data_IF_296462514519
#
_entry.id   IF_296462514519
#
_cell.length_a   1.000
_cell.length_b   1.000
_cell.length_c   1.000
_cell.angle_alpha   90.00
_cell.angle_beta   90.00
_cell.angle_gamma   90.00
#
_symmetry.space_group_name_H-M   'P 1'
#
loop_
_entity.id
_entity.type
_entity.pdbx_description
1 polymer ?
#
# COMPACT_ATOMS: atom_id res chain seq x y z
N UNK A 1 -26.12 21.93 33.39
CA UNK A 1 -25.08 20.90 32.61
C UNK A 1 -23.78 21.56 32.24
N UNK A 2 -22.87 20.92 32.88
CA UNK A 2 -21.67 21.85 32.82
C UNK A 2 -20.78 21.69 31.54
N UNK A 3 -20.98 22.15 30.13
CA UNK A 3 -19.85 21.70 28.98
C UNK A 3 -18.44 21.72 29.55
N UNK A 4 -17.87 20.85 30.11
CA UNK A 4 -16.45 21.14 30.54
C UNK A 4 -15.55 21.09 29.31
N UNK A 5 -15.14 21.90 29.69
CA UNK A 5 -13.66 23.07 29.05
C UNK A 5 -12.77 22.00 28.09
N UNK A 6 -13.13 22.42 26.29
CA UNK A 6 -12.21 21.93 25.77
C UNK A 6 -11.14 22.42 26.00
N UNK A 7 -10.08 21.37 25.84
CA UNK A 7 -8.44 21.47 26.23
C UNK A 7 -7.90 21.36 25.50
N UNK A 8 -7.85 22.54 24.95
CA UNK A 8 -6.67 22.99 23.83
C UNK A 8 -5.39 23.07 24.92
N UNK A 9 -4.47 22.45 25.07
CA UNK A 9 -3.27 22.84 25.41
C UNK A 9 -1.93 22.97 24.49
N UNK A 10 -1.67 24.40 24.75
CA UNK A 10 0.06 24.85 24.11
C UNK A 10 0.73 24.59 24.88
N UNK A 11 1.70 23.77 24.43
CA UNK A 11 2.73 23.65 25.58
C UNK A 11 3.95 23.67 24.32
N UNK A 12 5.12 24.54 24.64
CA UNK A 12 5.78 24.46 24.05
C UNK A 12 5.99 24.13 22.80
N UNK A 13 5.03 24.79 21.63
CA UNK A 13 4.84 24.53 19.86
C UNK A 13 4.03 23.36 19.77
N UNK A 14 3.58 23.00 20.60
CA UNK A 14 2.51 21.39 20.46
C UNK A 14 1.05 21.87 21.06
N UNK A 15 0.10 21.52 19.99
CA UNK A 15 -1.25 21.33 19.98
C UNK A 15 -1.85 19.94 20.17
N UNK A 16 -2.45 19.96 21.20
CA UNK A 16 -3.04 18.23 21.81
C UNK A 16 -4.69 18.80 21.64
N UNK A 17 -5.67 18.38 20.79
CA UNK A 17 -6.77 18.11 20.60
C UNK A 17 -7.75 16.89 21.24
N UNK A 18 -7.92 16.84 22.35
CA UNK A 18 -8.77 15.85 23.35
C UNK A 18 -7.67 14.97 23.90
N UNK A 19 -5.88 15.89 23.99
CA UNK A 19 -5.61 14.64 24.87
C UNK A 19 -4.61 15.99 25.17
N UNK A 20 -3.66 15.91 26.97
CA UNK A 20 -2.99 16.71 27.54
C UNK A 20 -1.41 16.64 27.20
N UNK A 21 -1.30 15.14 26.80
CA UNK A 21 0.28 15.23 26.35
C UNK A 21 0.85 14.73 24.83
N UNK A 22 0.50 15.73 24.20
CA UNK A 22 0.71 15.32 22.64
C UNK A 22 2.11 15.40 22.30
N UNK A 23 2.29 13.97 21.77
CA UNK A 23 3.57 13.14 21.44
C UNK A 23 3.90 13.87 20.06
N UNK A 24 3.07 14.79 19.46
CA UNK A 24 4.01 15.06 18.09
C UNK A 24 3.20 16.82 18.22
N UNK A 25 3.44 17.72 17.17
CA UNK A 25 3.19 18.81 17.16
C UNK A 25 1.95 18.74 17.04
N UNK A 26 0.99 17.88 16.27
CA UNK A 26 -0.03 17.91 16.28
C UNK A 26 -0.91 16.57 16.31
N UNK A 27 -1.36 16.59 17.87
CA UNK A 27 -1.86 15.16 18.69
C UNK A 27 -3.08 15.27 18.36
N UNK A 28 -4.00 14.43 17.57
CA UNK A 28 -5.50 14.75 17.68
C UNK A 28 -5.80 13.35 18.26
N UNK A 29 -6.51 12.93 19.46
CA UNK A 29 -7.35 11.75 19.97
C UNK A 29 -9.01 11.93 19.74
N UNK A 30 -8.98 11.61 18.47
CA UNK A 30 -10.28 11.50 17.65
C UNK A 30 -10.50 11.46 16.39
N UNK A 31 -11.65 11.69 16.19
CA UNK A 31 -11.77 12.18 14.48
C UNK A 31 -11.26 13.41 13.56
N UNK A 32 -10.65 13.23 12.74
CA UNK A 32 -10.53 14.58 11.87
C UNK A 32 -11.33 14.63 10.30
N UNK A 33 -12.02 15.54 10.27
CA UNK A 33 -13.12 15.75 8.89
C UNK A 33 -11.89 16.90 8.07
N UNK A 34 -12.06 16.68 7.16
CA UNK A 34 -10.77 18.02 5.95
C UNK A 34 -11.82 18.10 4.89
N UNK A 35 -11.58 18.83 3.85
CA UNK A 35 -11.72 18.77 2.52
C UNK A 35 -10.70 17.90 1.92
N UNK A 36 -9.62 18.41 2.21
CA UNK A 36 -7.86 17.80 1.57
C UNK A 36 -7.41 17.81 2.40
N UNK A 37 -6.23 16.93 2.63
CA UNK A 37 -5.46 16.72 3.23
C UNK A 37 -4.02 16.51 2.08
N UNK A 38 -2.75 17.61 2.06
CA UNK A 38 -1.89 17.48 1.03
C UNK A 38 -0.66 17.18 2.50
N UNK A 39 0.03 15.80 2.05
CA UNK A 39 1.05 15.79 2.77
C UNK A 39 2.27 15.34 1.94
N UNK A 40 3.24 15.97 2.39
CA UNK A 40 4.57 16.24 1.66
C UNK A 40 5.43 14.83 2.29
N UNK A 41 5.88 14.45 0.83
CA UNK A 41 6.82 13.26 1.45
C UNK A 41 7.80 12.84 0.75
N UNK A 42 9.24 12.32 0.71
CA UNK A 42 9.83 12.41 -0.68
C UNK A 42 9.85 11.18 -0.95
N UNK A 43 10.45 10.55 -2.59
CA UNK A 43 10.97 8.96 -2.86
C UNK A 43 9.46 8.38 -2.73
N UNK A 44 8.29 8.92 -3.81
CA UNK A 44 7.57 8.51 -4.39
C UNK A 44 7.73 7.02 -5.49
N UNK A 45 6.79 5.91 -5.49
CA UNK A 45 7.73 4.85 -6.12
C UNK A 45 7.46 3.86 -7.71
N UNK A 46 8.13 5.30 -8.04
CA UNK A 46 7.96 5.66 -9.57
C UNK A 46 9.40 4.69 -9.69
N UNK A 47 10.45 4.07 -9.16
CA UNK A 47 11.40 3.24 -8.94
C UNK A 47 11.00 1.79 -9.28
N UNK A 48 9.67 1.24 -9.24
CA UNK A 48 9.32 0.03 -9.29
C UNK A 48 9.07 -0.33 -10.98
N UNK A 49 8.91 1.12 -11.77
CA UNK A 49 9.26 0.40 -13.05
C UNK A 49 10.75 0.58 -13.63
N UNK A 50 11.80 0.58 -12.72
CA UNK A 50 13.17 0.69 -13.33
C UNK A 50 13.54 -0.82 -13.86
N UNK A 51 14.05 -1.00 -15.19
CA UNK A 51 14.63 -2.81 -15.59
C UNK A 51 15.46 -3.12 -14.22
N UNK A 52 16.01 -3.03 -13.27
CA UNK A 52 16.46 -4.05 -12.27
C UNK A 52 15.98 -3.82 -10.94
N UNK A 53 14.33 -3.46 -10.95
CA UNK A 53 13.54 -3.90 -9.75
C UNK A 53 13.35 -4.79 -9.68
N UNK A 54 13.90 -5.74 -8.32
CA UNK A 54 13.25 -6.74 -7.65
C UNK A 54 12.34 -7.46 -7.38
N UNK A 55 11.29 -7.79 -8.79
CA UNK A 55 9.69 -7.90 -8.59
C UNK A 55 9.56 -9.17 -8.18
N UNK A 56 9.06 -9.51 -7.10
CA UNK A 56 8.71 -11.11 -6.25
C UNK A 56 7.86 -11.80 -7.15
N UNK A 57 8.51 -12.74 -6.97
CA UNK A 57 7.88 -13.80 -8.03
C UNK A 57 6.86 -14.31 -7.92
N UNK A 58 5.82 -14.29 -8.61
CA UNK A 58 4.73 -14.93 -8.05
C UNK A 58 4.13 -16.32 -6.65
N UNK A 59 4.93 -17.56 -7.13
CA UNK A 59 5.17 -18.22 -6.44
C UNK A 59 5.87 -18.12 -4.85
N UNK A 60 7.23 -17.36 -4.97
CA UNK A 60 7.45 -16.22 -3.60
C UNK A 60 6.47 -15.34 -3.61
N UNK A 61 5.86 -14.78 -4.22
CA UNK A 61 4.84 -14.10 -3.08
C UNK A 61 3.60 -15.12 -2.66
N UNK A 62 3.18 -15.95 -3.08
CA UNK A 62 2.01 -16.47 -2.49
C UNK A 62 2.60 -17.77 -1.40
N UNK A 63 3.61 -18.23 -1.03
CA UNK A 63 4.23 -18.30 -0.06
C UNK A 63 4.60 -17.62 1.16
N UNK A 64 4.48 -16.30 0.52
CA UNK A 64 4.84 -15.38 1.36
C UNK A 64 3.44 -14.54 2.15
N UNK A 65 2.62 -14.95 1.11
CA UNK A 65 0.98 -14.53 1.86
C UNK A 65 0.35 -15.36 2.95
N UNK A 66 0.69 -17.11 2.33
CA UNK A 66 0.31 -17.92 3.15
C UNK A 66 1.00 -18.14 4.62
N UNK A 67 2.39 -17.90 4.65
CA UNK A 67 2.93 -17.80 6.08
C UNK A 67 2.52 -16.79 6.66
N UNK A 68 2.69 -15.35 5.95
CA UNK A 68 2.42 -14.20 7.08
C UNK A 68 0.82 -13.32 7.11
N UNK A 69 0.33 -14.06 5.80
CA UNK A 69 -1.23 -13.24 5.80
C UNK A 69 -1.43 -11.88 5.62
N UNK A 70 -0.18 -11.61 4.95
CA UNK A 70 0.00 -9.72 4.75
C UNK A 70 0.94 -10.09 3.26
N UNK A 71 0.97 -9.10 2.78
CA UNK A 71 1.57 -8.31 1.45
C UNK A 71 2.88 -8.26 2.07
N UNK A 72 4.21 -8.51 0.98
CA UNK A 72 5.55 -7.89 1.46
C UNK A 72 5.49 -6.59 1.85
N UNK A 73 5.98 -5.77 2.75
CA UNK A 73 5.84 -4.73 3.01
C UNK A 73 4.82 -3.62 3.31
N UNK A 74 3.62 -4.38 3.56
CA UNK A 74 2.56 -3.65 4.32
C UNK A 74 2.64 -4.33 5.38
N UNK A 75 2.24 -3.68 6.84
CA UNK A 75 2.48 -4.33 8.12
C UNK A 75 0.74 -5.11 8.16
N UNK A 76 1.52 -6.37 9.16
CA UNK A 76 0.26 -7.01 9.78
C UNK A 76 -0.94 -6.43 10.16
N UNK A 77 -2.02 -7.14 10.38
CA UNK A 77 -3.60 -6.09 10.91
C UNK A 77 -2.86 -6.05 12.65
N UNK A 78 -1.55 -6.81 13.29
CA UNK A 78 -1.60 -6.52 14.35
C UNK A 78 -0.46 -5.70 14.89
N UNK A 79 0.27 -5.44 13.70
CA UNK A 79 1.36 -4.10 13.70
C UNK A 79 0.48 -3.07 13.54
N UNK A 80 -0.35 -3.08 12.98
CA UNK A 80 -1.05 -1.80 12.96
C UNK A 80 -2.20 -1.31 14.05
N UNK A 81 -2.65 -2.28 14.57
CA UNK A 81 -3.42 -2.38 15.34
C UNK A 81 -2.54 -1.72 17.12
N UNK A 82 -1.26 -2.16 16.87
CA UNK A 82 -0.86 -1.93 18.04
C UNK A 82 0.08 -0.71 17.82
N UNK A 83 0.99 -0.51 16.71
CA UNK A 83 1.33 1.02 16.55
C UNK A 83 0.66 1.76 15.78
N UNK A 84 -0.36 1.85 15.11
CA UNK A 84 -1.53 2.47 14.46
C UNK A 84 -0.44 2.74 12.43
N UNK A 85 -1.42 3.09 11.60
CA UNK A 85 -0.50 3.47 10.74
C UNK A 85 -0.22 5.06 10.07
N UNK A 86 0.52 5.35 9.88
CA UNK A 86 1.11 6.53 9.13
C UNK A 86 0.30 6.61 7.55
N UNK A 87 -0.36 7.24 7.59
CA UNK A 87 -1.31 7.52 6.25
C UNK A 87 -0.51 7.82 5.08
N UNK A 88 0.91 8.37 4.94
CA UNK A 88 1.43 9.34 3.76
C UNK A 88 2.48 7.63 3.71
N UNK A 89 2.78 6.56 3.91
CA UNK A 89 3.61 5.88 4.47
C UNK A 89 2.47 4.76 3.83
N UNK A 90 1.57 4.85 4.31
CA UNK A 90 0.72 3.24 3.72
C UNK A 90 0.41 3.53 2.22
N UNK A 91 -0.15 4.77 2.14
CA UNK A 91 -0.38 5.16 0.35
C UNK A 91 0.65 5.10 -0.56
N UNK A 92 1.94 5.39 -0.04
CA UNK A 92 3.08 5.33 -0.54
C UNK A 92 3.10 3.31 -1.01
N UNK A 93 3.00 2.40 0.23
CA UNK A 93 3.82 1.07 -0.12
C UNK A 93 2.08 0.48 -0.87
N UNK A 94 1.04 1.37 -0.75
CA UNK A 94 -0.14 0.69 -1.40
C UNK A 94 0.16 1.25 -3.20
N UNK A 95 0.53 2.23 -3.32
CA UNK A 95 0.69 2.81 -4.77
C UNK A 95 2.00 1.98 -4.95
N UNK A 96 3.06 1.43 -4.53
CA UNK A 96 4.24 0.74 -4.50
C UNK A 96 3.52 -0.62 -5.22
N UNK A 97 2.71 -1.16 -4.50
CA UNK A 97 1.67 -2.76 -4.73
C UNK A 97 1.05 -2.57 -5.66
N UNK A 98 0.56 -1.39 -6.23
CA UNK A 98 -0.41 -0.91 -7.15
C UNK A 98 0.83 -1.22 -8.37
N UNK A 99 1.95 -0.88 -8.58
CA UNK A 99 2.91 -0.83 -9.55
C UNK A 99 3.69 -2.02 -9.95
N UNK A 100 3.31 -2.87 -8.92
CA UNK A 100 3.82 -4.45 -8.70
C UNK A 100 2.87 -4.88 -9.14
N UNK A 101 1.58 -5.14 -9.07
CA UNK A 101 0.15 -5.58 -9.66
C UNK A 101 0.18 -5.33 -11.22
N UNK A 102 0.53 -4.30 -11.66
CA UNK A 102 0.42 -3.91 -12.82
C UNK A 102 1.68 -4.76 -13.46
N UNK A 103 2.60 -4.90 -13.21
CA UNK A 103 3.90 -5.60 -13.90
C UNK A 103 3.88 -6.89 -13.91
N UNK A 104 3.21 -7.31 -12.66
CA UNK A 104 2.50 -8.80 -13.07
C UNK A 104 1.30 -9.09 -13.94
N UNK A 105 0.00 -7.75 -14.18
CA UNK A 105 -0.28 -7.84 -15.29
C UNK A 105 0.48 -7.79 -16.44
N UNK A 106 1.13 -7.38 -16.52
CA UNK A 106 1.55 -7.00 -18.31
C UNK A 106 1.88 -8.28 -18.63
N UNK A 107 3.07 -8.93 -17.39
CA UNK A 107 3.62 -10.16 -17.65
C UNK A 107 2.69 -11.67 -18.05
N UNK A 108 1.49 -11.62 -17.16
CA UNK A 108 0.19 -12.29 -17.33
C UNK A 108 -0.23 -12.55 -18.80
N UNK A 109 -0.51 -10.96 -19.28
CA UNK A 109 -0.83 -10.24 -20.50
C UNK A 109 0.20 -10.79 -21.84
N UNK A 110 1.16 -11.02 -21.32
CA UNK A 110 2.38 -11.53 -22.58
C UNK A 110 1.96 -13.06 -22.71
N UNK A 111 1.94 -14.07 -21.59
CA UNK A 111 2.08 -15.42 -21.53
C UNK A 111 0.64 -15.58 -22.07
N UNK A 112 -0.57 -15.35 -22.16
CA UNK A 112 -1.61 -15.39 -22.54
C UNK A 112 -1.37 -15.09 -23.85
N UNK A 113 -1.20 -13.93 -24.31
CA UNK A 113 -0.92 -13.79 -26.17
C UNK A 113 -0.05 -15.13 -26.47
N UNK A 114 0.91 -15.65 -25.67
CA UNK A 114 1.86 -16.28 -26.57
C UNK A 114 1.19 -17.96 -26.30
N UNK A 115 0.31 -18.27 -25.10
CA UNK A 115 -0.33 -19.32 -25.04
C UNK A 115 -1.31 -19.35 -26.45
N UNK A 116 -2.19 -18.15 -26.72
CA UNK A 116 -2.94 -18.43 -27.68
C UNK A 116 -2.37 -18.39 -29.19
N UNK A 117 -1.36 -17.95 -28.93
CA UNK A 117 -0.39 -18.48 -30.74
C UNK A 117 -0.22 -19.96 -30.94
N UNK A 118 0.70 -20.51 -29.79
CA UNK A 118 0.75 -21.45 -29.82
C UNK A 118 -0.64 -22.55 -30.09
N UNK A 119 -1.60 -21.84 -28.93
CA UNK A 119 -3.15 -23.10 -29.71
C UNK A 119 -3.79 -23.05 -30.69
N UNK A 120 -3.36 -22.03 -31.65
CA UNK A 120 -3.25 -21.34 -33.36
C UNK A 120 -2.45 -22.51 -33.87
N UNK A 121 -1.69 -22.01 -33.81
CA UNK A 121 -0.52 -22.68 -34.11
C UNK A 121 -0.80 -24.32 -34.20
N UNK A 122 -1.03 -25.56 -32.93
CA UNK A 122 -1.69 -26.49 -32.80
C UNK A 122 -3.03 -26.78 -33.30
N UNK A 123 -3.76 -26.07 -33.67
CA UNK A 123 -5.27 -26.10 -34.72
C UNK A 123 -5.35 -26.17 -35.88
N UNK A 124 -3.85 -25.83 -36.60
CA UNK A 124 -3.69 -25.66 -37.72
C UNK A 124 -3.13 -27.11 -38.27
N UNK A 125 -2.21 -27.17 -37.19
CA UNK A 125 -1.64 -28.84 -37.34
C UNK A 125 -2.62 -30.20 -37.32
N UNK A 126 -3.76 -30.11 -36.31
CA UNK A 126 -4.47 -30.74 -36.34
C UNK A 126 -5.69 -30.92 -36.95
N UNK A 127 -6.44 -29.86 -38.03
CA UNK A 127 -7.41 -29.45 -38.83
C UNK A 127 -6.55 -29.87 -40.17
N UNK A 128 -5.34 -29.96 -40.57
CA UNK A 128 -4.79 -30.34 -41.68
C UNK A 128 -4.74 -32.23 -42.31
N UNK A 129 -4.61 -33.03 -41.09
CA UNK A 129 -5.42 -34.29 -41.45
C UNK A 129 -6.51 -34.63 -41.88
#
# INVERSE_FOLDING_TARGET
>A
FSKSRQYKSIMQDRVGIGTMDPAERLSVNGNIRAKEVKVEMANWPDYVFKRDYPLMPLPELETFINDNGHLPGIPSAIEAEASGIGLAEMNRRLLEKVEELTLHLLEQRKMIINQQEEIAAMKERMGGI
#
